data_IF_958045346341
#
_entry.id   IF_958045346341
#
_cell.length_a   1.000
_cell.length_b   1.000
_cell.length_c   1.000
_cell.angle_alpha   90.00
_cell.angle_beta   90.00
_cell.angle_gamma   90.00
#
_symmetry.space_group_name_H-M   'P 1'
#
loop_
_entity.id
_entity.type
_entity.pdbx_description
1 polymer ?
#
# COMPACT_ATOMS: atom_id res chain seq x y z
N UNK A 1 10.75 24.07 10.52
CA UNK A 1 11.77 22.48 9.67
C UNK A 1 10.23 21.84 9.96
N UNK A 2 9.64 21.32 8.67
CA UNK A 2 8.16 20.96 8.49
C UNK A 2 7.85 22.09 7.29
N UNK A 3 7.99 21.54 5.75
CA UNK A 3 7.33 22.40 4.71
C UNK A 3 6.95 20.89 4.05
N UNK A 4 6.09 20.82 4.13
CA UNK A 4 5.40 20.06 3.16
C UNK A 4 6.20 19.38 2.20
N UNK A 5 6.58 18.17 2.09
CA UNK A 5 6.84 17.26 1.01
C UNK A 5 6.06 17.33 0.10
N UNK A 6 4.84 17.50 0.35
CA UNK A 6 3.51 17.49 -0.68
C UNK A 6 3.46 18.61 -1.46
N UNK A 7 4.00 19.98 -1.04
CA UNK A 7 3.73 21.08 -1.07
C UNK A 7 4.55 21.23 -2.91
N UNK A 8 6.18 20.75 -2.45
CA UNK A 8 6.95 20.59 -3.81
C UNK A 8 6.53 19.45 -4.79
N UNK A 9 5.41 18.12 -4.21
CA UNK A 9 5.08 17.29 -5.71
C UNK A 9 4.04 18.17 -6.20
N UNK A 10 3.37 19.36 -6.28
CA UNK A 10 2.21 20.07 -6.88
C UNK A 10 2.73 21.01 -7.72
N UNK A 11 4.03 21.50 -7.47
CA UNK A 11 5.02 22.24 -8.23
C UNK A 11 5.37 22.18 -9.70
N UNK A 12 5.21 21.49 -9.98
CA UNK A 12 5.92 20.54 -11.11
C UNK A 12 4.69 20.42 -12.32
N UNK A 13 2.82 21.04 -11.92
CA UNK A 13 2.23 21.00 -12.51
C UNK A 13 1.84 22.18 -13.17
N UNK A 14 2.37 22.78 -13.98
CA UNK A 14 2.30 24.28 -15.01
C UNK A 14 3.45 24.41 -16.08
N UNK A 15 3.30 24.84 -17.31
CA UNK A 15 1.75 24.64 -17.92
C UNK A 15 2.19 24.19 -19.41
N UNK A 16 0.76 23.69 -20.51
CA UNK A 16 0.90 23.43 -21.78
C UNK A 16 1.12 21.87 -22.23
N UNK A 17 -0.06 21.12 -22.16
CA UNK A 17 -0.31 20.65 -22.95
C UNK A 17 -2.09 19.72 -22.87
N UNK A 18 -2.71 21.35 -23.94
CA UNK A 18 -3.75 21.06 -24.26
C UNK A 18 -4.93 19.55 -24.69
N UNK A 19 -5.77 19.36 -24.50
CA UNK A 19 -6.98 18.23 -24.72
C UNK A 19 -7.10 16.77 -24.24
N UNK A 20 -8.22 17.21 -23.24
CA UNK A 20 -9.13 16.10 -23.81
C UNK A 20 -8.65 14.85 -23.30
N UNK A 21 -8.22 13.99 -21.71
CA UNK A 21 -9.12 12.74 -21.29
C UNK A 21 -8.90 12.98 -20.15
N UNK A 22 -9.70 13.39 -19.17
CA UNK A 22 -10.23 12.61 -17.97
C UNK A 22 -9.54 11.92 -17.26
N UNK A 23 -10.37 10.71 -18.28
CA UNK A 23 -10.36 9.30 -18.20
C UNK A 23 -8.73 9.09 -18.25
N UNK A 24 -8.05 9.28 -18.86
CA UNK A 24 -6.70 9.00 -18.90
C UNK A 24 -5.53 9.17 -17.45
N UNK A 25 -5.98 10.49 -17.23
CA UNK A 25 -5.41 10.46 -16.08
C UNK A 25 -6.00 9.91 -15.00
N UNK A 26 -7.08 9.37 -14.74
CA UNK A 26 -7.76 8.47 -13.72
C UNK A 26 -6.98 7.14 -13.83
N UNK A 27 -7.00 6.66 -15.25
CA UNK A 27 -6.62 5.63 -15.58
C UNK A 27 -4.98 5.30 -15.23
N UNK A 28 -4.30 6.19 -15.61
CA UNK A 28 -3.20 6.38 -15.32
C UNK A 28 -2.58 6.25 -13.89
N UNK A 29 -3.15 7.26 -13.03
CA UNK A 29 -3.57 7.27 -11.38
C UNK A 29 -3.78 5.73 -10.89
N UNK A 30 -4.67 4.92 -11.24
CA UNK A 30 -4.40 3.72 -10.89
C UNK A 30 -3.70 2.85 -11.31
N UNK A 31 -3.36 2.66 -12.46
CA UNK A 31 -1.88 1.65 -13.05
C UNK A 31 -0.88 1.96 -11.78
N UNK A 32 -0.42 3.37 -11.77
CA UNK A 32 0.53 3.83 -10.97
C UNK A 32 0.42 2.93 -9.23
N UNK A 33 -1.03 3.33 -9.11
CA UNK A 33 -1.33 2.88 -7.71
C UNK A 33 -0.76 1.48 -7.74
N UNK A 34 -1.48 0.65 -8.73
CA UNK A 34 -1.34 -1.12 -8.29
C UNK A 34 0.06 -1.50 -8.41
N UNK A 35 0.82 -0.65 -9.76
CA UNK A 35 2.49 -1.02 -9.84
C UNK A 35 3.18 -0.32 -8.49
N UNK A 36 2.95 0.42 -7.68
CA UNK A 36 3.24 0.54 -6.12
C UNK A 36 2.84 -0.42 -5.35
N UNK A 37 1.76 -1.14 -5.53
CA UNK A 37 1.30 -2.10 -4.38
C UNK A 37 2.15 -3.62 -4.93
N UNK A 38 2.44 -3.92 -6.44
CA UNK A 38 3.32 -4.86 -6.36
C UNK A 38 4.31 -4.57 -5.92
N UNK A 39 5.35 -3.13 -6.29
CA UNK A 39 6.71 -2.55 -5.44
C UNK A 39 6.34 -3.40 -3.87
N UNK A 40 5.38 -3.04 -3.25
CA UNK A 40 5.61 -3.20 -2.05
C UNK A 40 5.54 -4.58 -1.39
N UNK A 41 4.80 -5.21 -2.29
CA UNK A 41 4.72 -7.14 -2.47
C UNK A 41 6.02 -7.01 -2.44
N UNK A 42 6.83 -7.07 -3.35
CA UNK A 42 8.45 -7.22 -3.47
C UNK A 42 8.95 -6.82 -1.89
N UNK A 43 8.84 -5.84 -1.62
CA UNK A 43 9.60 -4.75 -0.60
C UNK A 43 9.53 -5.62 1.04
N UNK A 44 8.50 -5.92 1.07
CA UNK A 44 7.76 -6.88 2.49
C UNK A 44 8.57 -8.13 2.32
N UNK A 45 8.61 -8.64 1.08
CA UNK A 45 9.33 -10.76 1.01
C UNK A 45 11.00 -10.47 1.10
N UNK A 46 11.55 -9.38 0.88
CA UNK A 46 12.78 -9.26 0.59
C UNK A 46 13.39 -9.43 1.75
N UNK A 47 14.43 -10.35 1.57
CA UNK A 47 15.19 -10.68 3.05
C UNK A 47 17.24 -9.84 3.28
N UNK A 48 16.36 -8.74 1.75
CA UNK A 48 17.91 -7.80 1.31
C UNK A 48 17.59 -6.64 2.04
N UNK A 49 16.14 -6.56 2.40
CA UNK A 49 16.13 -5.04 2.76
C UNK A 49 16.03 -5.17 3.82
N UNK A 50 16.49 -3.64 4.75
CA UNK A 50 16.46 -3.83 5.96
C UNK A 50 14.81 -3.68 6.64
N UNK A 51 14.89 -4.25 8.14
CA UNK A 51 13.54 -4.59 8.60
C UNK A 51 12.26 -3.66 8.62
N UNK A 52 12.76 -2.34 9.10
CA UNK A 52 12.09 -0.86 9.06
C UNK A 52 11.48 -0.75 7.58
N UNK A 53 12.17 -0.85 6.38
CA UNK A 53 11.85 -0.86 4.97
C UNK A 53 10.80 -2.13 4.81
N UNK A 54 10.93 -3.09 5.48
CA UNK A 54 9.91 -4.24 5.36
C UNK A 54 8.74 -4.35 6.35
N UNK A 55 8.83 -3.42 7.22
CA UNK A 55 7.68 -3.18 8.00
C UNK A 55 7.01 -1.82 7.92
N UNK A 56 7.32 -1.27 6.89
CA UNK A 56 6.90 0.00 6.33
C UNK A 56 6.00 -0.51 4.96
N UNK A 57 6.70 -1.33 4.12
CA UNK A 57 5.70 -2.48 3.15
C UNK A 57 4.72 -2.79 3.34
N UNK A 58 4.89 -3.90 4.81
CA UNK A 58 3.48 -4.18 5.62
C UNK A 58 2.38 -3.80 5.72
N UNK A 59 2.81 -2.67 6.11
CA UNK A 59 2.22 -1.43 6.84
C UNK A 59 1.39 -0.57 5.69
N UNK A 60 2.08 -0.33 4.42
CA UNK A 60 1.00 0.03 3.39
C UNK A 60 0.30 -0.92 2.57
N UNK A 61 0.44 -1.99 2.77
CA UNK A 61 0.08 -3.49 1.92
C UNK A 61 -1.55 -3.68 2.97
N UNK A 62 -1.49 -2.83 3.92
CA UNK A 62 -2.56 -3.33 5.17
C UNK A 62 -3.71 -1.97 4.52
N UNK A 63 -2.74 -0.56 4.49
CA UNK A 63 -3.65 0.63 4.45
C UNK A 63 -3.96 0.48 2.82
N UNK A 64 -3.34 0.11 1.80
CA UNK A 64 -4.00 0.32 0.67
C UNK A 64 -5.43 -0.66 0.95
N UNK A 65 -5.67 -1.12 0.97
CA UNK A 65 -7.51 -1.86 1.17
C UNK A 65 -6.99 -3.22 -0.09
N UNK A 66 -5.66 -3.06 -0.82
CA UNK A 66 -5.66 -4.15 -1.80
C UNK A 66 -5.73 -5.65 -1.84
N UNK A 67 -6.84 -6.13 -1.94
CA UNK A 67 -7.16 -8.14 -1.84
C UNK A 67 -5.65 -8.44 -2.66
N UNK A 68 -4.89 -8.01 -3.75
CA UNK A 68 -3.88 -8.84 -3.29
C UNK A 68 -2.78 -8.45 -2.78
N UNK A 69 -2.60 -8.26 -1.90
CA UNK A 69 -1.60 -8.10 -0.89
C UNK A 69 -2.01 -9.27 -0.08
N UNK A 70 -3.39 -9.63 0.65
CA UNK A 70 -3.30 -10.50 1.54
C UNK A 70 -2.64 -11.79 1.35
N UNK A 71 -2.40 -12.57 0.26
CA UNK A 71 -1.67 -13.65 0.26
C UNK A 71 -0.44 -13.48 0.90
N UNK A 72 0.37 -12.26 -0.25
CA UNK A 72 1.82 -12.05 1.07
C UNK A 72 1.62 -11.34 2.00
N UNK A 73 0.45 -10.98 2.70
CA UNK A 73 0.41 -10.83 4.30
C UNK A 73 0.27 -12.27 5.38
N UNK A 74 -0.24 -13.15 4.42
CA UNK A 74 -0.74 -14.25 4.84
C UNK A 74 0.84 -15.15 5.36
N UNK A 75 1.60 -15.06 4.20
CA UNK A 75 2.71 -15.69 4.19
C UNK A 75 4.00 -15.49 5.46
N UNK A 76 3.45 -13.92 5.18
CA UNK A 76 4.49 -13.57 5.99
C UNK A 76 4.40 -13.77 7.57
N UNK A 77 2.64 -13.39 7.71
CA UNK A 77 2.49 -13.73 9.44
C UNK A 77 2.93 -15.13 9.68
N UNK A 78 2.82 -16.42 8.47
CA UNK A 78 3.10 -17.66 9.20
C UNK A 78 4.25 -18.20 8.89
N UNK A 79 5.37 -17.46 8.52
CA UNK A 79 6.64 -17.67 7.97
C UNK A 79 7.78 -16.75 8.39
N UNK A 80 7.21 -15.52 8.76
CA UNK A 80 8.65 -14.51 9.46
C UNK A 80 9.13 -15.17 9.73
N UNK A 81 10.27 -15.02 9.89
CA UNK A 81 11.30 -15.46 11.53
C UNK A 81 11.74 -14.20 12.42
N UNK A 82 11.53 -12.80 12.31
CA UNK A 82 11.10 -12.03 13.14
C UNK A 82 9.64 -11.90 13.17
N UNK A 83 9.60 -11.81 14.88
CA UNK A 83 8.31 -11.56 15.36
C UNK A 83 7.70 -10.75 14.99
N UNK A 84 7.96 -9.12 15.21
CA UNK A 84 7.62 -7.64 15.12
C UNK A 84 7.43 -7.90 14.08
N UNK A 85 7.91 -8.61 12.50
CA UNK A 85 7.48 -8.32 10.95
C UNK A 85 5.88 -9.35 10.93
N UNK A 86 5.81 -10.29 11.85
CA UNK A 86 4.29 -11.31 12.22
C UNK A 86 3.19 -10.40 12.59
N UNK A 87 3.64 -9.51 13.43
CA UNK A 87 2.95 -8.74 14.34
C UNK A 87 2.45 -7.49 13.31
N UNK A 88 3.19 -6.90 12.22
CA UNK A 88 2.45 -5.98 11.58
C UNK A 88 1.72 -6.63 10.12
N UNK A 89 2.09 -7.68 9.73
CA UNK A 89 1.11 -8.44 9.05
C UNK A 89 -0.21 -9.07 9.30
N UNK A 90 0.02 -9.35 10.63
CA UNK A 90 -1.15 -9.76 11.29
C UNK A 90 -2.04 -8.28 11.31
N UNK A 91 -1.82 -7.49 12.48
CA UNK A 91 -2.39 -5.90 12.07
C UNK A 91 -2.31 -5.35 10.83
N UNK A 92 -1.81 -6.02 9.97
CA UNK A 92 -2.82 -5.30 8.42
C UNK A 92 -3.11 -6.50 7.63
N UNK A 93 -3.58 -7.58 7.90
CA UNK A 93 -4.51 -8.54 7.62
C UNK A 93 -5.67 -8.36 8.92
N UNK A 94 -5.66 -7.67 9.57
CA UNK A 94 -6.94 -7.12 10.79
C UNK A 94 -7.78 -6.14 10.06
N UNK A 95 -6.73 -5.03 9.18
CA UNK A 95 -7.79 -3.86 8.50
C UNK A 95 -8.36 -4.61 7.56
N UNK A 96 -8.17 -5.30 6.69
CA UNK A 96 -8.99 -5.92 5.54
C UNK A 96 -9.92 -6.53 6.35
N UNK A 97 -9.85 -7.30 7.28
CA UNK A 97 -11.19 -8.00 8.31
C UNK A 97 -12.13 -6.56 8.59
N UNK A 98 -11.63 -5.43 9.12
CA UNK A 98 -12.30 -4.54 9.26
C UNK A 98 -12.72 -3.93 8.45
N UNK A 99 -12.58 -3.71 6.85
CA UNK A 99 -12.93 -3.48 5.65
C UNK A 99 -13.79 -4.36 5.27
N UNK A 100 -13.66 -5.39 5.47
CA UNK A 100 -14.65 -6.31 4.90
C UNK A 100 -16.25 -6.04 5.83
N UNK A 101 -16.08 -6.31 7.25
CA UNK A 101 -16.96 -5.57 8.27
C UNK A 101 -17.77 -4.32 7.96
N UNK A 102 -17.17 -3.71 7.44
CA UNK A 102 -17.48 -2.44 7.60
C UNK A 102 -18.11 -2.42 5.89
N UNK A 103 -17.86 -3.01 4.94
CA UNK A 103 -18.73 -3.07 3.60
C UNK A 103 -20.31 -3.96 3.63
N UNK A 104 -20.02 -4.86 4.25
CA UNK A 104 -20.89 -5.87 5.09
C UNK A 104 -22.04 -5.75 5.65
N UNK A 105 -21.99 -4.44 6.37
CA UNK A 105 -22.56 -4.44 7.85
C UNK A 105 -22.19 -5.54 8.93
N UNK A 106 -22.37 -4.88 10.64
CA UNK A 106 -21.89 -6.05 11.43
C UNK A 106 -22.61 -7.17 11.15
N UNK A 107 -22.05 -8.29 10.64
CA UNK A 107 -22.27 -10.03 9.82
C UNK A 107 -22.68 -9.98 12.25
N UNK A 108 -24.04 -10.48 12.35
CA UNK A 108 -24.89 -10.79 13.49
C UNK A 108 -24.33 -12.66 13.90
#
# INVERSE_FOLDING_TARGET
KGMSDFDDLLAGLDENETESDETDLDTKRQAAFEARVDTYIRAAMSPKLAKNKRLKAIEFLGESGEPKAIPTLVRIYNNDKDPKVRQAAEYSLGMFRALDDALDGPQA
#
